data_IF_456636998226
#
_entry.id   IF_456636998226
#
_cell.length_a   1.000
_cell.length_b   1.000
_cell.length_c   1.000
_cell.angle_alpha   90.00
_cell.angle_beta   90.00
_cell.angle_gamma   90.00
#
_symmetry.space_group_name_H-M   'P 1'
#
loop_
_entity.id
_entity.type
_entity.pdbx_description
1 polymer ?
#
# COMPACT_ATOMS: atom_id res chain seq x y z
N UNK A 1 3.23 -6.07 4.36
CA UNK A 1 2.93 -7.07 5.50
C UNK A 1 4.36 -6.18 6.60
N UNK A 2 4.31 -5.97 7.72
CA UNK A 2 5.70 -5.12 8.30
C UNK A 2 7.09 -5.98 8.22
N UNK A 3 7.67 -5.02 7.90
CA UNK A 3 8.94 -5.89 7.50
C UNK A 3 9.87 -5.55 5.91
N UNK A 4 8.52 -5.48 5.00
CA UNK A 4 8.69 -5.73 3.91
C UNK A 4 8.11 -3.83 3.45
N UNK A 5 9.22 -3.31 2.76
CA UNK A 5 8.73 -1.74 2.02
C UNK A 5 7.51 -1.70 1.37
N UNK A 6 6.74 -1.12 1.13
CA UNK A 6 5.30 -1.21 0.25
C UNK A 6 5.86 -0.13 -0.65
N UNK A 7 6.67 -0.43 -1.91
CA UNK A 7 7.16 0.23 -3.26
C UNK A 7 6.22 0.66 -4.13
N UNK A 8 5.02 -0.10 -4.20
CA UNK A 8 3.84 -0.09 -4.52
C UNK A 8 3.00 1.10 -4.63
N UNK A 9 2.66 0.96 -3.31
CA UNK A 9 1.96 2.37 -2.60
C UNK A 9 2.96 3.48 -2.88
N UNK A 10 3.77 3.59 -2.61
CA UNK A 10 4.72 4.55 -3.14
C UNK A 10 5.32 5.06 -4.53
N UNK A 11 4.98 4.32 -5.61
CA UNK A 11 4.73 4.46 -6.73
C UNK A 11 3.09 5.04 -7.35
N UNK A 12 2.49 4.15 -6.86
CA UNK A 12 1.11 4.75 -7.08
C UNK A 12 0.49 6.03 -6.19
N UNK A 13 1.35 6.27 -5.70
CA UNK A 13 0.95 7.66 -4.61
C UNK A 13 1.97 8.72 -5.54
N UNK A 14 2.99 9.03 -6.14
CA UNK A 14 3.99 9.96 -6.93
C UNK A 14 3.22 10.09 -8.45
N UNK A 15 2.39 8.56 -8.78
CA UNK A 15 1.99 8.15 -10.34
C UNK A 15 0.36 9.52 -10.16
N UNK A 16 -0.29 9.19 -9.09
CA UNK A 16 -1.07 9.94 -8.59
C UNK A 16 -0.70 11.94 -8.24
N UNK A 17 0.40 12.48 -8.20
CA UNK A 17 0.85 13.39 -7.81
C UNK A 17 0.27 13.71 -6.77
N UNK A 18 0.54 13.09 -5.41
CA UNK A 18 0.46 13.12 -4.50
C UNK A 18 1.74 13.11 -3.44
N UNK A 19 2.01 14.12 -2.50
CA UNK A 19 2.72 13.95 -1.65
C UNK A 19 1.85 12.79 -0.68
N UNK A 20 3.25 12.07 0.34
CA UNK A 20 2.55 11.54 1.87
C UNK A 20 2.01 12.69 2.52
N UNK A 21 1.59 13.62 3.12
CA UNK A 21 1.21 14.66 3.75
C UNK A 21 -0.66 14.75 2.70
N UNK A 22 -0.38 14.69 1.36
CA UNK A 22 -1.83 15.04 0.55
C UNK A 22 -2.98 13.38 0.64
N UNK A 23 -1.70 12.18 0.76
CA UNK A 23 -2.52 10.93 0.71
C UNK A 23 -3.21 10.76 2.19
N UNK A 24 -2.25 11.14 2.66
CA UNK A 24 -2.59 11.15 4.47
C UNK A 24 -3.81 11.52 4.88
N UNK A 25 -3.82 13.57 4.54
CA UNK A 25 -5.26 13.95 4.41
C UNK A 25 -6.26 13.34 3.76
N UNK A 26 -6.64 12.91 2.73
CA UNK A 26 -7.61 12.20 2.02
C UNK A 26 -7.84 11.07 2.50
N UNK A 27 -7.12 10.14 3.13
CA UNK A 27 -7.43 8.82 4.00
C UNK A 27 -7.66 9.05 5.06
N UNK A 28 -7.35 10.26 5.97
CA UNK A 28 -7.52 10.86 7.73
C UNK A 28 -6.47 10.15 8.30
N UNK A 29 -5.78 10.35 8.19
CA UNK A 29 -4.49 9.63 8.70
C UNK A 29 -3.15 10.40 8.72
N UNK A 30 -1.66 10.09 9.73
CA UNK A 30 -1.26 10.84 9.97
C UNK A 30 -0.05 11.00 8.37
N UNK A 31 0.66 12.24 8.38
CA UNK A 31 1.53 11.55 6.78
C UNK A 31 2.75 10.61 7.62
N UNK A 32 2.97 10.45 8.70
CA UNK A 32 3.95 9.56 9.81
C UNK A 32 3.45 8.15 9.58
N UNK A 33 1.74 7.94 9.44
CA UNK A 33 1.27 6.81 9.07
C UNK A 33 1.89 6.24 7.77
N UNK A 34 1.06 7.15 6.37
CA UNK A 34 1.59 6.81 5.23
C UNK A 34 3.19 6.87 4.86
N UNK A 35 4.01 7.35 5.77
CA UNK A 35 5.39 6.90 5.69
C UNK A 35 5.75 5.61 6.40
N UNK A 36 5.40 4.90 7.35
CA UNK A 36 5.62 3.61 8.03
C UNK A 36 5.09 2.57 7.32
N UNK A 37 3.91 2.74 6.79
CA UNK A 37 3.56 1.76 5.46
C UNK A 37 4.41 1.85 3.86
N UNK A 38 4.75 2.79 3.77
CA UNK A 38 5.71 2.66 2.37
C UNK A 38 7.27 2.07 2.96
N UNK A 39 7.31 2.48 4.16
CA UNK A 39 8.84 1.71 4.88
C UNK A 39 8.54 0.33 5.37
N UNK A 40 7.40 -0.68 5.25
CA UNK A 40 6.95 -1.71 5.49
C UNK A 40 6.98 -1.50 6.94
N UNK A 41 7.28 -0.66 8.00
CA UNK A 41 7.31 -0.06 9.46
C UNK A 41 5.90 -0.33 10.04
N UNK A 42 4.78 -0.43 9.29
CA UNK A 42 3.32 -0.35 10.11
C UNK A 42 2.60 -1.23 9.04
N UNK A 43 1.88 -2.16 9.67
CA UNK A 43 0.63 -2.69 9.15
C UNK A 43 -0.52 -2.24 9.20
N UNK A 44 -1.20 -1.76 7.93
CA UNK A 44 -2.37 -1.04 7.79
C UNK A 44 -3.48 -1.64 8.40
N UNK A 45 -4.54 -1.69 9.22
CA UNK A 45 -5.96 -1.82 8.99
C UNK A 45 -6.61 -2.34 7.31
N UNK A 46 -7.75 -3.30 7.37
CA UNK A 46 -7.83 -3.21 6.00
C UNK A 46 -8.64 -2.13 5.53
N UNK A 47 -9.49 -1.50 6.37
CA UNK A 47 -10.15 0.28 6.19
C UNK A 47 -9.47 0.94 5.39
N UNK A 48 -7.96 1.12 6.10
CA UNK A 48 -7.11 1.96 5.54
C UNK A 48 -6.32 1.65 4.41
N UNK A 49 -6.09 -0.03 3.83
CA UNK A 49 -5.70 -0.16 2.74
C UNK A 49 -6.94 -0.02 1.96
N UNK A 50 -8.80 -0.12 1.88
CA UNK A 50 -9.17 0.07 0.95
C UNK A 50 -9.49 1.79 0.65
N UNK A 51 -8.70 2.35 1.71
CA UNK A 51 -9.55 4.01 1.93
C UNK A 51 -7.97 4.74 0.89
N UNK A 52 -6.74 3.79 1.61
CA UNK A 52 -5.65 4.65 0.05
C UNK A 52 -5.78 3.82 -1.28
N UNK A 53 -6.50 2.60 -1.52
CA UNK A 53 -6.84 1.93 -2.66
C UNK A 53 -8.00 3.01 -3.49
N UNK A 54 -8.89 3.46 -2.84
CA UNK A 54 -9.79 4.15 -3.62
C UNK A 54 -9.29 6.08 -3.99
N UNK A 55 -8.55 6.31 -2.67
CA UNK A 55 -7.80 7.15 -3.28
C UNK A 55 -6.74 7.37 -4.09
N UNK A 56 -6.29 6.72 -4.46
CA UNK A 56 -5.17 6.29 -5.63
C UNK A 56 -5.89 5.54 -6.67
N UNK A 57 -7.11 5.11 -6.42
CA UNK A 57 -7.58 4.53 -8.07
C UNK A 57 -7.13 3.36 -8.55
N UNK A 58 -6.60 2.62 -7.15
CA UNK A 58 -5.60 0.78 -7.77
C UNK A 58 -6.85 0.40 -6.17
N UNK A 59 -6.29 -1.11 -7.09
CA UNK A 59 -6.96 -2.22 -6.13
C UNK A 59 -6.18 -2.60 -5.53
N UNK A 60 -6.60 -3.39 -4.04
CA UNK A 60 -5.85 -4.24 -2.96
C UNK A 60 -4.41 -5.12 -3.43
N UNK A 61 -4.67 -5.77 -4.65
CA UNK A 61 -3.69 -6.25 -5.44
C UNK A 61 -2.77 -5.51 -6.12
N UNK A 62 -3.12 -4.49 -6.10
CA UNK A 62 -1.60 -3.75 -7.18
C UNK A 62 -0.64 -3.46 -5.63
N UNK A 63 -1.54 -3.37 -4.56
CA UNK A 63 -0.34 -2.40 -3.42
C UNK A 63 -0.19 -3.35 -2.37
N UNK A 64 -0.45 -4.60 -2.05
CA UNK A 64 -0.63 -4.94 -0.57
C UNK A 64 -0.33 -6.82 -0.86
N UNK A 65 -0.79 -6.96 -1.86
CA UNK A 65 -0.24 -8.74 -2.28
C UNK A 65 1.04 -9.20 -2.95
N UNK A 66 1.24 -9.80 -2.58
CA UNK A 66 2.81 -10.38 -3.25
C UNK A 66 2.31 -11.36 -4.43
N UNK A 67 3.13 -11.11 -5.44
CA UNK A 67 3.70 -12.05 -6.57
C UNK A 67 3.09 -13.42 -6.42
N UNK A 68 3.30 -13.75 -5.18
CA UNK A 68 3.49 -14.89 -4.51
C UNK A 68 2.93 -16.59 -4.15
N UNK A 69 1.82 -16.56 -5.14
CA UNK A 69 1.49 -17.65 -6.15
C UNK A 69 2.09 -18.19 -7.26
N UNK A 70 3.43 -18.30 -7.15
CA UNK A 70 4.21 -19.45 -8.02
C UNK A 70 3.68 -20.50 -7.84
N UNK A 71 2.70 -20.66 -8.71
CA UNK A 71 1.95 -22.53 -8.79
C UNK A 71 3.05 -23.42 -8.41
N UNK A 72 3.33 -24.07 -7.17
CA UNK A 72 4.17 -24.67 -7.40
C UNK A 72 4.17 -26.21 -8.83
N UNK A 73 4.98 -26.00 -9.52
CA UNK A 73 5.24 -26.32 -10.65
C UNK A 73 5.15 -28.28 -10.19
N UNK A 74 5.12 -28.48 -9.42
CA UNK A 74 4.88 -29.90 -8.76
C UNK A 74 3.93 -29.94 -7.74
N UNK A 75 2.85 -29.05 -7.51
CA UNK A 75 1.39 -28.66 -7.02
C UNK A 75 0.47 -30.40 -7.88
N UNK A 76 0.51 -31.30 -7.89
CA UNK A 76 0.26 -32.79 -7.76
C UNK A 76 0.43 -33.73 -6.69
#
# INVERSE_FOLDING_TARGET
>A
MPGKKNLRMKAARAAAGLSQADLAQAVGVTRQTIGLIEAGGYNPTLNLCVAVCKALRVTLNDLFWDDGIKADPNAL
#
